data_IF_349265349757
#
_entry.id   IF_349265349757
#
_cell.length_a   1.000
_cell.length_b   1.000
_cell.length_c   1.000
_cell.angle_alpha   90.00
_cell.angle_beta   90.00
_cell.angle_gamma   90.00
#
_symmetry.space_group_name_H-M   'P 1'
#
loop_
_entity.id
_entity.type
_entity.pdbx_description
1 polymer ?
#
# COMPACT_ATOMS: atom_id res chain seq x y z
N UNK A 1 -5.32 10.90 -5.25
CA UNK A 1 -5.66 9.87 -5.32
C UNK A 1 -4.69 8.95 -3.90
N UNK A 2 -5.27 8.50 -3.38
CA UNK A 2 -4.59 7.48 -2.09
C UNK A 2 -4.08 6.38 -1.91
N UNK A 3 -4.34 5.17 -3.03
CA UNK A 3 -3.79 3.84 -3.25
C UNK A 3 -4.70 3.98 -4.75
N UNK A 4 -3.98 2.81 -4.90
CA UNK A 4 -4.32 2.19 -6.46
C UNK A 4 -3.41 0.63 -6.39
N UNK A 5 -4.72 -0.20 -6.72
CA UNK A 5 -4.57 -1.63 -6.73
C UNK A 5 -4.56 -1.95 -8.31
N UNK A 6 -3.46 -2.95 -8.51
CA UNK A 6 -3.46 -3.64 -10.18
C UNK A 6 -2.91 -5.07 -10.30
N UNK A 7 -3.69 -5.69 -11.21
CA UNK A 7 -3.82 -7.43 -11.09
C UNK A 7 -1.77 -7.69 -11.39
N UNK A 8 -1.73 -8.62 -10.52
CA UNK A 8 -0.36 -9.00 -10.60
C UNK A 8 -0.22 -9.86 -11.98
N UNK A 9 1.23 -10.39 -11.90
CA UNK A 9 1.86 -10.73 -13.21
C UNK A 9 1.25 -12.68 -12.42
N UNK A 10 0.61 -13.12 -11.50
CA UNK A 10 -0.22 -14.17 -11.40
C UNK A 10 -1.16 -14.04 -11.11
N UNK A 11 -1.97 -15.06 -11.66
CA UNK A 11 -3.59 -15.13 -10.92
C UNK A 11 -3.67 -15.21 -9.33
N UNK A 12 -4.61 -14.45 -9.17
CA UNK A 12 -4.45 -14.72 -7.27
C UNK A 12 -3.57 -13.83 -6.68
N UNK A 13 -2.70 -12.54 -7.72
CA UNK A 13 -2.10 -11.76 -7.27
C UNK A 13 -2.83 -10.18 -7.41
N UNK A 14 -2.39 -9.51 -6.35
CA UNK A 14 -2.41 -7.78 -6.86
C UNK A 14 -1.58 -7.39 -6.19
N UNK A 15 -1.31 -6.31 -7.15
CA UNK A 15 0.14 -4.76 -6.31
C UNK A 15 -1.07 -3.75 -5.93
N UNK A 16 -0.75 -3.60 -4.57
CA UNK A 16 -1.16 -2.66 -3.64
C UNK A 16 -0.35 -1.07 -3.68
N UNK A 17 -0.63 -0.59 -4.50
CA UNK A 17 0.29 0.95 -4.45
C UNK A 17 -0.49 1.72 -3.53
N UNK A 18 0.36 2.39 -2.21
CA UNK A 18 -0.38 3.56 -1.22
C UNK A 18 0.71 4.75 -1.52
N UNK A 19 0.17 5.83 -1.44
CA UNK A 19 1.05 6.65 -0.89
C UNK A 19 1.02 6.70 0.48
N UNK A 20 2.56 6.42 1.19
CA UNK A 20 2.86 6.06 2.18
C UNK A 20 3.27 7.59 3.33
N UNK A 21 2.71 8.87 2.46
CA UNK A 21 3.03 10.05 2.71
C UNK A 21 4.20 10.92 2.84
N UNK A 22 5.31 11.78 3.83
CA UNK A 22 6.34 12.18 3.85
C UNK A 22 6.98 11.21 4.36
N UNK A 23 8.13 11.05 4.06
CA UNK A 23 9.03 10.52 5.12
C UNK A 23 9.97 11.68 6.00
N UNK A 24 10.40 11.52 7.31
CA UNK A 24 10.46 12.33 8.12
C UNK A 24 12.13 12.21 8.17
N UNK A 25 12.62 11.50 7.68
CA UNK A 25 13.96 11.77 7.42
C UNK A 25 14.64 12.21 6.33
N UNK A 26 13.37 11.82 4.96
CA UNK A 26 13.96 12.29 4.00
C UNK A 26 13.04 13.41 3.26
N UNK A 27 12.17 13.68 3.93
CA UNK A 27 11.56 15.29 3.43
C UNK A 27 10.80 14.49 2.15
N UNK A 28 10.59 12.95 1.75
CA UNK A 28 10.84 12.90 0.41
C UNK A 28 9.05 12.03 0.67
N UNK A 29 7.60 12.47 -0.77
CA UNK A 29 6.74 11.38 -0.36
C UNK A 29 7.11 9.88 -0.87
N UNK A 30 7.02 8.93 -0.03
CA UNK A 30 6.87 7.48 -0.27
C UNK A 30 6.20 6.92 -0.79
N UNK A 31 5.84 6.33 -1.65
CA UNK A 31 4.64 5.56 -2.18
C UNK A 31 5.18 3.93 -1.56
N UNK A 32 4.21 3.58 -0.90
CA UNK A 32 4.31 1.68 -0.76
C UNK A 32 4.03 0.82 -2.06
N UNK A 33 4.47 -0.14 -2.30
CA UNK A 33 3.97 -0.82 -3.25
C UNK A 33 4.39 -2.54 -2.34
N UNK A 34 2.95 -3.13 -2.64
CA UNK A 34 2.90 -4.38 -1.32
C UNK A 34 2.07 -5.33 -2.54
N UNK A 35 2.90 -6.38 -2.96
CA UNK A 35 2.13 -7.54 -3.35
C UNK A 35 1.37 -8.33 -2.61
N UNK A 36 -0.16 -8.37 -2.92
CA UNK A 36 -1.02 -9.37 -1.91
C UNK A 36 -1.71 -10.39 -2.71
N UNK A 37 -1.78 -11.20 -2.23
CA UNK A 37 -2.12 -13.45 -2.90
C UNK A 37 -3.32 -13.23 -2.41
N UNK A 38 -4.65 -12.54 -2.82
CA UNK A 38 -5.95 -12.92 -2.82
C UNK A 38 -6.37 -13.12 -3.89
N UNK A 39 -8.39 -12.87 -3.51
CA UNK A 39 -9.38 -12.51 -4.57
C UNK A 39 -9.05 -11.05 -4.62
N UNK A 40 -9.81 -10.50 -5.50
CA UNK A 40 -9.39 -8.64 -5.25
C UNK A 40 -10.83 -8.16 -4.63
N UNK A 41 -11.71 -8.73 -3.71
CA UNK A 41 -12.20 -8.59 -2.74
C UNK A 41 -11.37 -8.34 -1.58
N UNK A 42 -10.76 -8.95 -1.21
CA UNK A 42 -9.50 -8.95 0.31
C UNK A 42 -8.10 -8.28 -0.50
N UNK A 43 -7.74 -8.09 -1.32
CA UNK A 43 -6.65 -6.70 -2.03
C UNK A 43 -7.78 -5.80 -1.84
N UNK A 44 -8.80 -5.51 -1.78
CA UNK A 44 -9.73 -4.13 -1.92
C UNK A 44 -9.07 -3.82 -0.01
N UNK A 45 -9.81 -4.87 0.69
CA UNK A 45 -10.05 -4.42 1.98
C UNK A 45 -8.40 -4.08 3.03
N UNK A 46 -7.30 -5.04 1.67
CA UNK A 46 -5.80 -4.88 2.35
C UNK A 46 -5.39 -3.34 1.81
N UNK A 47 -6.25 -3.09 0.33
CA UNK A 47 -5.76 -1.63 0.65
C UNK A 47 -6.11 -0.73 1.19
N UNK A 48 -7.67 -0.60 1.44
CA UNK A 48 -8.13 0.64 2.34
C UNK A 48 -7.63 0.77 3.92
N UNK A 49 -7.16 -0.95 4.39
CA UNK A 49 -6.31 -0.83 5.60
C UNK A 49 -4.67 -0.44 5.75
N UNK A 50 -4.13 -0.39 4.53
CA UNK A 50 -2.77 0.16 3.79
C UNK A 50 -3.25 1.57 3.82
N UNK A 51 -4.20 2.57 3.29
CA UNK A 51 -4.26 3.43 3.76
C UNK A 51 -4.62 4.15 4.36
N UNK A 52 -5.36 3.68 5.45
CA UNK A 52 -5.75 3.31 7.17
C UNK A 52 -4.62 3.97 7.48
N UNK A 53 -3.29 3.14 7.73
CA UNK A 53 -2.04 3.00 8.38
C UNK A 53 -0.83 3.96 8.09
N UNK A 54 -1.13 4.76 6.87
CA UNK A 54 -0.49 5.43 6.28
C UNK A 54 -1.00 6.50 6.67
N UNK A 55 -2.04 7.29 6.23
CA UNK A 55 -2.65 8.06 6.74
C UNK A 55 -2.45 8.32 8.51
N UNK A 56 -2.69 7.87 9.06
CA UNK A 56 -2.10 7.69 10.61
C UNK A 56 -0.62 8.01 10.99
N UNK A 57 0.23 7.85 9.89
CA UNK A 57 1.87 7.97 10.14
C UNK A 57 2.29 6.51 10.64
N UNK A 58 1.58 5.26 10.55
CA UNK A 58 2.16 4.37 11.23
C UNK A 58 2.18 3.41 10.25
N UNK A 59 2.72 3.72 9.18
CA UNK A 59 3.88 2.64 8.43
C UNK A 59 5.51 3.33 9.00
N UNK A 60 5.64 2.76 10.10
CA UNK A 60 6.86 2.70 10.38
C UNK A 60 7.83 2.07 9.11
N UNK A 61 8.59 2.58 8.75
CA UNK A 61 9.59 1.84 7.95
C UNK A 61 10.64 1.52 8.96
N UNK A 62 10.30 -0.01 9.12
CA UNK A 62 11.18 -0.74 10.15
C UNK A 62 12.28 -1.04 9.20
N UNK A 63 13.43 -0.69 9.19
CA UNK A 63 14.89 -0.95 9.11
C UNK A 63 15.13 -2.14 7.20
#
# INVERSE_FOLDING_TARGET
MQGSKRKGRRPGTWELRVDAGEDPLTRKRQQKSVTFHGTSRQADVALAELITKSARGQVSVGQ
#
